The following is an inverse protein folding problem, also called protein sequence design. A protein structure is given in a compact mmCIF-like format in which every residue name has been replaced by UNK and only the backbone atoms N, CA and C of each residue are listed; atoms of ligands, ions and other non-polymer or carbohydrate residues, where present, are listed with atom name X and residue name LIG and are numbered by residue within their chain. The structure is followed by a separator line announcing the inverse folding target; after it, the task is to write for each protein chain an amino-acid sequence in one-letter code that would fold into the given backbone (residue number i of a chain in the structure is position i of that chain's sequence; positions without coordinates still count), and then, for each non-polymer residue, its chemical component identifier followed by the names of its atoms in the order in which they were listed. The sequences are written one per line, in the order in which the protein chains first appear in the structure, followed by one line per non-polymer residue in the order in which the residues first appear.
data_IF_982753096470
#
_entry.id   IF_982753096470
#
_cell.length_a   1.000
_cell.length_b   1.000
_cell.length_c   1.000
_cell.angle_alpha   90.00
_cell.angle_beta   90.00
_cell.angle_gamma   90.00
#
_symmetry.space_group_name_H-M   'P 1'
#
loop_
_entity.id
_entity.type
_entity.pdbx_description
1 polymer ?
#
# COMPACT_ATOMS: atom_id res chain seq x y z
N UNK A 1 -52.35 66.57 -36.16
CA UNK A 1 -50.78 67.43 -36.11
C UNK A 1 -50.23 66.95 -35.03
N UNK A 2 -49.21 65.94 -35.19
CA UNK A 2 -48.05 65.90 -34.99
C UNK A 2 -47.54 64.91 -34.35
N UNK A 3 -47.00 64.45 -36.00
CA UNK A 3 -45.93 63.28 -36.18
C UNK A 3 -44.62 63.96 -35.78
N UNK A 4 -43.42 63.63 -34.91
CA UNK A 4 -42.56 64.02 -35.40
C UNK A 4 -42.11 64.31 -33.88
N UNK A 5 -40.83 63.20 -33.38
CA UNK A 5 -39.95 63.23 -32.61
C UNK A 5 -39.54 61.66 -32.00
N UNK A 6 -39.15 60.64 -33.48
CA UNK A 6 -38.40 59.30 -33.54
C UNK A 6 -36.81 60.08 -33.87
N UNK A 7 -35.89 59.99 -33.24
CA UNK A 7 -34.47 60.07 -33.36
C UNK A 7 -33.72 60.99 -32.44
N UNK A 8 -34.08 60.98 -31.15
CA UNK A 8 -33.26 61.30 -29.64
C UNK A 8 -32.64 60.30 -28.79
N UNK A 9 -31.96 59.25 -28.59
CA UNK A 9 -31.37 59.06 -27.66
C UNK A 9 -30.58 57.45 -28.15
N UNK A 10 -30.74 57.49 -29.33
CA UNK A 10 -29.42 56.11 -29.39
C UNK A 10 -27.67 57.34 -29.95
N UNK A 11 -27.19 56.75 -28.89
CA UNK A 11 -25.45 56.44 -28.47
C UNK A 11 -24.90 56.89 -27.50
N UNK A 12 -25.61 56.08 -26.01
CA UNK A 12 -24.98 56.80 -24.79
C UNK A 12 -25.15 54.82 -24.06
N UNK A 13 -24.93 53.63 -24.72
CA UNK A 13 -25.77 52.40 -24.20
C UNK A 13 -24.37 51.06 -24.53
N UNK A 14 -23.38 51.67 -25.12
CA UNK A 14 -22.27 50.66 -25.32
C UNK A 14 -20.81 51.04 -25.54
N UNK A 15 -20.78 51.24 -24.25
CA UNK A 15 -19.19 51.59 -23.60
C UNK A 15 -18.98 51.20 -22.33
N UNK A 16 -19.82 50.13 -21.86
CA UNK A 16 -19.76 49.20 -20.61
C UNK A 16 -19.67 47.94 -20.92
N UNK A 17 -19.54 46.99 -22.27
CA UNK A 17 -19.43 45.31 -21.74
C UNK A 17 -18.20 45.31 -22.62
N UNK A 18 -17.04 46.00 -22.89
CA UNK A 18 -15.91 45.37 -23.45
C UNK A 18 -14.43 45.50 -22.94
N UNK A 19 -14.47 45.85 -21.59
CA UNK A 19 -13.31 45.99 -20.29
C UNK A 19 -13.49 45.20 -19.06
N UNK A 20 -13.86 43.93 -19.66
CA UNK A 20 -13.44 43.32 -18.10
C UNK A 20 -13.65 41.76 -18.71
N UNK A 21 -13.71 40.98 -19.59
CA UNK A 21 -13.88 40.09 -19.98
C UNK A 21 -12.25 39.33 -20.80
N UNK A 22 -11.29 39.91 -19.75
CA UNK A 22 -9.91 39.91 -19.76
C UNK A 22 -8.57 39.12 -18.91
N UNK A 23 -9.51 39.03 -17.77
CA UNK A 23 -9.12 38.06 -16.75
C UNK A 23 -9.52 37.24 -15.82
N UNK A 24 -9.66 36.13 -17.17
CA UNK A 24 -10.09 34.75 -16.31
C UNK A 24 -9.04 33.69 -16.92
N UNK A 25 -8.20 33.76 -17.43
CA UNK A 25 -7.31 32.66 -18.23
C UNK A 25 -6.10 32.66 -17.25
N UNK A 26 -5.76 33.00 -15.81
CA UNK A 26 -4.80 32.49 -15.45
C UNK A 26 -4.99 31.48 -14.58
N UNK A 27 -4.50 30.15 -15.54
CA UNK A 27 -4.51 29.07 -15.32
C UNK A 27 -4.96 28.61 -14.53
N UNK A 28 -5.55 27.36 -14.04
CA UNK A 28 -5.79 26.63 -13.25
C UNK A 28 -5.13 25.58 -12.63
N UNK A 29 -3.86 25.65 -12.64
CA UNK A 29 -2.52 25.31 -12.11
C UNK A 29 -3.07 25.00 -10.54
N UNK A 30 -4.09 23.81 -10.51
CA UNK A 30 -4.28 23.29 -10.04
C UNK A 30 -2.95 22.45 -8.80
N UNK A 31 -2.56 22.48 -8.00
CA UNK A 31 -1.23 21.65 -7.43
C UNK A 31 -1.01 20.17 -8.16
N UNK A 32 -0.19 19.94 -9.12
CA UNK A 32 0.29 18.95 -9.61
C UNK A 32 0.93 17.85 -8.10
N UNK A 33 -0.40 17.34 -8.15
CA UNK A 33 0.75 16.22 -7.45
C UNK A 33 1.56 15.30 -7.76
N UNK A 34 2.47 15.91 -6.96
CA UNK A 34 3.71 16.07 -7.38
C UNK A 34 4.37 13.93 -7.41
N UNK A 35 4.09 13.83 -8.76
CA UNK A 35 4.14 12.07 -8.94
C UNK A 35 5.69 11.85 -8.68
N UNK A 36 6.36 11.75 -8.09
CA UNK A 36 7.45 11.21 -7.67
C UNK A 36 8.12 10.60 -9.30
N UNK A 37 8.34 10.77 -9.71
CA UNK A 37 8.65 10.10 -11.05
C UNK A 37 9.59 9.64 -10.67
N UNK A 38 10.54 8.13 -11.13
CA UNK A 38 11.79 7.59 -11.05
C UNK A 38 13.02 8.85 -11.06
N UNK A 39 13.10 9.68 -12.48
CA UNK A 39 13.92 10.41 -12.41
C UNK A 39 13.84 11.74 -11.35
N UNK A 40 13.07 11.99 -10.58
CA UNK A 40 12.96 13.27 -9.96
C UNK A 40 13.41 12.60 -8.51
N UNK A 41 13.81 11.11 -8.42
CA UNK A 41 14.46 10.81 -6.73
C UNK A 41 16.25 11.51 -6.95
N UNK A 42 16.24 11.83 -5.37
CA UNK A 42 18.25 11.74 -5.30
C UNK A 42 18.51 9.97 -6.05
N UNK A 43 19.81 10.79 -6.19
CA UNK A 43 20.79 9.70 -6.30
C UNK A 43 20.52 8.56 -5.24
N UNK A 44 20.62 8.80 -3.80
CA UNK A 44 20.81 8.20 -2.46
C UNK A 44 19.30 6.99 -2.61
N UNK A 45 17.82 7.82 -3.45
CA UNK A 45 16.68 7.33 -2.89
C UNK A 45 16.79 6.25 -4.60
N UNK A 46 17.25 6.25 -5.25
CA UNK A 46 17.72 5.39 -6.46
C UNK A 46 18.05 3.95 -6.51
N UNK A 47 19.65 4.21 -5.43
CA UNK A 47 20.43 3.30 -4.61
C UNK A 47 18.98 2.56 -3.75
N UNK A 48 18.53 2.89 -2.95
CA UNK A 48 17.62 2.42 -1.98
C UNK A 48 16.29 1.74 -2.28
N UNK A 49 16.05 2.53 -3.63
CA UNK A 49 14.68 1.99 -4.34
C UNK A 49 14.77 0.95 -5.55
N UNK A 50 16.44 0.89 -5.56
CA UNK A 50 16.90 0.02 -6.97
C UNK A 50 15.98 -1.46 -7.50
N UNK A 51 15.46 -2.23 -5.99
CA UNK A 51 14.30 -2.90 -6.27
C UNK A 51 13.14 -2.98 -6.76
N UNK A 52 12.87 -1.69 -6.55
CA UNK A 52 11.08 -1.26 -7.07
C UNK A 52 11.66 -0.67 -8.49
N UNK A 53 12.58 -0.36 -9.36
CA UNK A 53 12.58 0.38 -10.74
C UNK A 53 12.16 -0.41 -11.47
N UNK A 54 11.85 -1.43 -11.74
CA UNK A 54 11.37 -2.31 -12.83
C UNK A 54 9.39 -1.93 -12.65
N UNK A 55 9.10 -1.54 -11.26
CA UNK A 55 7.51 -1.53 -11.50
C UNK A 55 7.30 -0.34 -11.26
N UNK A 56 8.17 0.81 -10.94
CA UNK A 56 8.44 2.16 -10.07
C UNK A 56 6.84 2.76 -10.85
N UNK A 57 6.78 2.64 -12.15
CA UNK A 57 5.70 3.39 -12.99
C UNK A 57 4.45 3.02 -12.54
N UNK A 58 4.16 1.72 -12.36
CA UNK A 58 2.74 0.65 -11.90
C UNK A 58 2.66 1.06 -10.26
N UNK A 59 3.53 1.74 -9.46
CA UNK A 59 3.17 1.91 -8.15
C UNK A 59 1.88 3.24 -8.21
N UNK A 60 0.87 3.70 -7.83
CA UNK A 60 0.32 4.39 -7.64
C UNK A 60 1.20 5.92 -7.07
N UNK A 61 0.80 7.39 -6.88
CA UNK A 61 1.21 7.93 -6.51
C UNK A 61 1.16 8.22 -5.07
N UNK A 62 0.59 7.60 -4.53
CA UNK A 62 0.30 7.58 -2.78
C UNK A 62 1.81 6.17 -2.15
N UNK A 63 1.02 5.35 -2.97
CA UNK A 63 2.68 3.98 -2.84
C UNK A 63 4.57 5.05 -3.21
N UNK A 64 4.41 5.41 -4.21
CA UNK A 64 5.73 6.25 -4.54
C UNK A 64 6.01 7.17 -3.45
N UNK A 65 4.95 7.98 -2.82
CA UNK A 65 5.14 8.44 -1.69
C UNK A 65 5.61 8.17 -0.36
N UNK A 66 5.49 7.42 -0.12
CA UNK A 66 5.53 6.25 0.81
C UNK A 66 6.79 5.35 0.82
N UNK A 67 7.03 5.22 -0.53
CA UNK A 67 9.09 4.90 -0.46
C UNK A 67 9.58 5.73 -0.54
N UNK A 68 9.76 6.43 -1.02
CA UNK A 68 10.23 7.76 -0.82
C UNK A 68 10.58 8.27 0.76
N UNK A 69 9.22 8.44 1.23
CA UNK A 69 9.61 8.77 2.78
C UNK A 69 10.62 7.26 3.52
N UNK A 70 10.14 6.14 2.77
CA UNK A 70 11.29 5.05 3.39
C UNK A 70 12.89 5.08 3.04
N UNK A 71 12.80 5.62 1.99
CA UNK A 71 14.20 5.69 1.37
C UNK A 71 14.98 6.88 2.28
N UNK A 72 13.87 8.18 2.52
CA UNK A 72 14.46 9.39 3.23
C UNK A 72 15.25 8.80 5.00
N UNK A 73 14.48 7.75 5.15
CA UNK A 73 14.93 7.33 6.66
C UNK A 73 15.94 6.04 6.60
N UNK A 74 15.93 5.47 5.29
CA UNK A 74 16.95 4.09 4.93
C UNK A 74 17.99 4.26 6.23
N UNK A 75 18.83 5.52 5.68
CA UNK A 75 20.54 5.77 6.12
C UNK A 75 20.41 5.97 7.37
N UNK A 76 19.60 6.21 8.28
CA UNK A 76 19.68 6.33 9.61
C UNK A 76 19.01 4.91 10.60
N UNK A 77 18.77 3.60 9.81
CA UNK A 77 18.59 2.61 10.45
C UNK A 77 19.61 1.58 10.77
N UNK A 78 19.15 1.02 11.22
CA UNK A 78 20.41 -0.48 11.38
C UNK A 78 20.79 -0.86 10.80
N UNK A 79 21.48 -1.72 10.46
CA UNK A 79 22.27 -2.40 9.13
C UNK A 79 21.09 -3.44 9.27
N UNK A 80 20.42 -4.14 10.13
CA UNK A 80 19.57 -5.33 10.05
C UNK A 80 18.24 -5.19 9.59
N UNK A 81 17.65 -3.68 10.15
CA UNK A 81 16.69 -3.30 9.84
C UNK A 81 16.57 -2.86 8.23
N UNK A 82 17.95 -2.31 7.15
CA UNK A 82 17.98 -1.95 5.82
C UNK A 82 17.86 -3.50 5.82
N UNK A 83 18.66 -4.45 5.68
CA UNK A 83 18.34 -5.34 5.18
C UNK A 83 16.87 -6.24 4.59
N UNK A 84 16.72 -6.03 6.26
CA UNK A 84 15.17 -6.20 6.20
C UNK A 84 14.22 -5.61 5.34
N UNK A 85 13.92 -3.96 4.90
CA UNK A 85 13.58 -3.60 3.99
C UNK A 85 14.29 -3.79 2.94
N UNK A 86 15.10 -3.76 2.12
CA UNK A 86 15.34 -4.46 0.66
C UNK A 86 15.23 -5.82 0.30
N UNK A 87 15.00 -6.83 1.20
CA UNK A 87 14.53 -8.16 1.50
C UNK A 87 13.25 -8.12 1.01
N UNK A 88 12.30 -7.28 1.45
CA UNK A 88 11.08 -7.10 1.78
C UNK A 88 10.14 -6.42 0.86
N UNK A 89 11.27 -5.21 0.06
CA UNK A 89 10.79 -4.17 -0.42
C UNK A 89 9.52 -4.63 -1.60
N UNK A 90 10.02 -5.64 -2.22
CA UNK A 90 9.48 -5.71 -4.23
C UNK A 90 8.18 -6.32 -3.67
N UNK A 91 8.08 -7.61 -2.59
CA UNK A 91 6.64 -8.27 -2.16
C UNK A 91 5.60 -7.52 -1.51
N UNK A 92 6.25 -6.62 -0.68
CA UNK A 92 5.33 -5.00 -0.33
C UNK A 92 5.22 -4.23 -1.48
N UNK A 93 5.67 -3.92 -1.88
CA UNK A 93 5.13 -2.49 -3.40
C UNK A 93 4.05 -3.90 -4.22
N UNK A 94 3.60 -4.90 -4.27
CA UNK A 94 3.29 -5.34 -4.95
C UNK A 94 1.56 -5.64 -3.84
N UNK A 95 1.74 -5.85 -2.95
CA UNK A 95 0.31 -6.18 -2.04
C UNK A 95 -0.84 -4.87 -2.33
N UNK A 96 -1.94 -5.63 -2.27
CA UNK A 96 -3.56 -4.93 -2.50
C UNK A 96 -3.54 -4.16 -1.24
N UNK A 97 -4.51 -2.70 -1.09
CA UNK A 97 -4.86 -2.71 0.00
C UNK A 97 -5.44 -3.71 1.18
N UNK A 98 -6.39 -4.58 0.79
CA UNK A 98 -6.89 -5.59 1.41
C UNK A 98 -5.61 -5.97 2.02
N UNK A 99 -4.23 -6.81 1.17
CA UNK A 99 -3.52 -7.31 1.71
C UNK A 99 -3.09 -7.15 2.72
N UNK A 100 -2.60 -5.52 2.45
CA UNK A 100 -1.70 -4.89 3.80
C UNK A 100 -2.63 -4.29 4.95
N UNK A 101 -4.18 -3.99 4.82
CA UNK A 101 -4.49 -4.12 5.88
C UNK A 101 -4.76 -5.57 6.70
N UNK A 102 -4.54 -6.85 5.80
CA UNK A 102 -4.96 -8.20 6.83
C UNK A 102 -3.86 -8.61 7.22
N UNK A 103 -2.63 -8.39 7.06
CA UNK A 103 -1.40 -8.34 7.34
C UNK A 103 -1.19 -7.15 8.88
N UNK A 104 -1.37 -5.96 8.86
CA UNK A 104 -1.76 -4.92 9.71
C UNK A 104 -2.42 -5.70 10.87
N UNK A 105 -3.64 -6.05 10.30
CA UNK A 105 -4.43 -7.04 11.45
C UNK A 105 -3.85 -8.39 12.29
N UNK A 106 -3.09 -9.19 10.96
CA UNK A 106 -2.11 -9.95 11.84
C UNK A 106 -1.12 -9.67 12.71
N UNK A 107 -0.60 -8.59 11.93
CA UNK A 107 0.33 -8.01 13.03
C UNK A 107 0.06 -7.53 14.59
N UNK A 108 -1.39 -6.54 14.60
CA UNK A 108 -1.73 -6.31 16.00
C UNK A 108 -2.32 -7.52 16.54
N UNK A 109 -2.47 -9.13 16.13
CA UNK A 109 -3.58 -9.89 16.55
C UNK A 109 -2.12 -10.54 17.44
N UNK A 110 -0.92 -10.62 16.61
CA UNK A 110 0.01 -11.24 17.22
C UNK A 110 0.82 -10.49 18.49
N UNK A 111 0.39 -9.31 18.06
CA UNK A 111 1.37 -8.23 19.34
C UNK A 111 0.64 -8.52 20.80
N UNK A 112 -0.69 -9.03 20.47
CA UNK A 112 -1.77 -9.15 21.55
C UNK A 112 -0.98 -10.36 22.55
N UNK A 113 -0.71 -11.30 21.77
CA UNK A 113 -0.14 -12.54 22.63
C UNK A 113 0.90 -12.54 23.84
N UNK A 114 0.31 -13.27 24.57
CA UNK A 114 1.60 -13.30 26.13
C UNK A 114 2.46 -13.97 25.93
N UNK A 115 3.72 -13.48 26.26
CA UNK A 115 5.52 -13.86 25.87
C UNK A 115 5.60 -15.17 26.10
N UNK A 116 4.79 -15.79 26.67
CA UNK A 116 4.59 -17.54 26.60
C UNK A 116 4.27 -18.30 25.56
N UNK A 117 3.19 -17.62 25.11
CA UNK A 117 2.94 -17.68 23.73
C UNK A 117 3.25 -17.55 22.55
N UNK A 118 3.92 -16.79 22.43
CA UNK A 118 4.96 -15.89 21.91
C UNK A 118 5.93 -16.78 21.72
N UNK A 119 6.45 -17.31 22.81
CA UNK A 119 7.45 -18.26 22.73
C UNK A 119 7.24 -19.81 22.32
N UNK A 120 5.94 -20.58 22.77
CA UNK A 120 5.80 -21.65 22.40
C UNK A 120 5.87 -21.83 20.25
N UNK A 121 5.01 -20.59 19.97
CA UNK A 121 5.22 -20.46 19.16
C UNK A 121 6.24 -20.41 17.85
N UNK A 122 7.51 -19.60 18.72
CA UNK A 122 8.51 -19.98 18.03
C UNK A 122 9.61 -21.14 18.08
N UNK A 123 9.42 -21.53 19.15
CA UNK A 123 9.68 -23.30 19.30
C UNK A 123 9.17 -23.67 18.21
N UNK A 124 7.38 -23.77 17.89
CA UNK A 124 7.36 -24.79 17.38
C UNK A 124 7.34 -24.18 15.55
N UNK A 125 7.89 -23.07 15.33
CA UNK A 125 8.29 -22.90 14.17
C UNK A 125 9.87 -23.27 13.80
N UNK A 126 10.94 -22.86 14.93
CA UNK A 126 12.14 -23.53 14.93
C UNK A 126 11.89 -24.81 14.77
N UNK A 127 11.27 -25.93 15.29
CA UNK A 127 11.15 -27.38 14.89
C UNK A 127 10.65 -27.57 13.84
N UNK A 128 9.30 -26.84 12.88
CA UNK A 128 9.00 -27.33 11.95
C UNK A 128 9.95 -26.34 10.60
N UNK A 129 11.42 -25.69 11.10
CA UNK A 129 12.13 -25.40 10.23
C UNK A 129 13.65 -26.03 10.46
N UNK A 130 13.72 -27.06 11.12
CA UNK A 130 14.35 -28.31 11.74
C UNK A 130 14.03 -29.75 10.56
N UNK A 131 13.10 -29.57 10.87
CA UNK A 131 12.07 -30.91 9.60
C UNK A 131 12.85 -31.13 8.15
N UNK A 132 13.49 -32.37 7.93
CA UNK A 132 14.16 -32.81 6.84
C UNK A 132 12.71 -32.03 5.68
N UNK A 133 13.69 -31.76 4.05
CA UNK A 133 12.49 -31.53 3.14
C UNK A 133 11.20 -32.21 2.82
N UNK A 134 11.41 -33.06 3.02
CA UNK A 134 10.76 -34.39 2.40
C UNK A 134 9.13 -34.20 3.30
N UNK A 135 9.73 -33.92 5.09
CA UNK A 135 8.40 -33.78 6.04
C UNK A 135 7.67 -32.88 5.74
N UNK A 136 8.40 -31.47 5.55
CA UNK A 136 7.88 -30.59 5.12
C UNK A 136 7.00 -30.23 4.03
N UNK A 137 7.56 -31.04 2.62
CA UNK A 137 6.50 -31.13 1.99
C UNK A 137 5.41 -31.84 2.43
N UNK A 138 5.55 -32.84 3.02
CA UNK A 138 3.89 -33.52 3.58
C UNK A 138 3.28 -32.92 4.48
N UNK A 139 3.69 -31.95 5.40
CA UNK A 139 3.11 -30.97 5.95
C UNK A 139 2.47 -29.88 5.51
N UNK A 140 3.20 -29.39 4.20
CA UNK A 140 2.58 -28.74 3.44
C UNK A 140 1.53 -28.77 2.26
N UNK A 141 1.75 -29.75 1.81
CA UNK A 141 0.98 -30.41 0.78
C UNK A 141 -0.66 -30.99 1.87
N UNK A 142 -0.06 -31.56 2.82
CA UNK A 142 -1.72 -31.90 3.76
C UNK A 142 -2.11 -30.59 4.57
N UNK A 143 -1.54 -29.19 4.48
CA UNK A 143 -1.77 -28.14 4.79
C UNK A 143 -3.10 -27.26 3.66
N UNK A 144 -2.41 -27.68 2.36
CA UNK A 144 -2.56 -27.43 1.33
C UNK A 144 -3.97 -27.83 0.89
N UNK A 145 -4.21 -29.61 1.17
CA UNK A 145 -5.18 -29.96 0.96
C UNK A 145 -6.58 -29.45 2.25
N UNK A 146 -6.22 -29.45 3.22
CA UNK A 146 -7.19 -29.01 4.32
C UNK A 146 -7.40 -27.56 4.04
N UNK A 147 -6.86 -26.94 3.73
CA UNK A 147 -7.37 -25.34 3.37
C UNK A 147 -8.26 -25.39 2.92
N UNK A 148 -9.00 -25.67 1.17
CA UNK A 148 -10.13 -26.17 0.87
C UNK A 148 -11.24 -25.87 1.59
N UNK A 149 -11.78 -26.20 2.83
CA UNK A 149 -12.45 -25.88 3.70
C UNK A 149 -12.56 -25.42 4.74
N UNK A 150 -11.12 -25.07 5.42
CA UNK A 150 -10.94 -23.51 6.19
C UNK A 150 -11.04 -22.72 6.08
N UNK A 151 -11.04 -22.20 4.35
CA UNK A 151 -11.52 -21.21 4.01
C UNK A 151 -12.60 -20.81 3.85
N UNK A 152 -14.03 -22.19 3.70
CA UNK A 152 -15.07 -21.56 3.54
C UNK A 152 -15.70 -20.92 5.10
N UNK A 153 -14.96 -21.92 5.86
CA UNK A 153 -15.31 -21.62 7.47
C UNK A 153 -14.53 -20.10 7.78
N UNK A 154 -13.75 -20.01 7.71
CA UNK A 154 -13.17 -18.32 7.55
C UNK A 154 -14.26 -17.32 7.47
N UNK A 155 -15.04 -17.28 6.58
CA UNK A 155 -15.90 -16.70 5.75
C UNK A 155 -17.07 -16.29 6.94
N UNK A 156 -17.19 -16.94 8.50
CA UNK A 156 -18.17 -16.73 9.33
C UNK A 156 -18.02 -16.86 10.46
N UNK A 157 -16.52 -17.40 10.96
CA UNK A 157 -16.29 -17.45 12.31
C UNK A 157 -15.32 -16.39 12.87
N UNK A 158 -15.14 -15.95 14.10
CA UNK A 158 -14.45 -15.17 14.77
C UNK A 158 -13.38 -16.67 15.32
N UNK A 159 -12.25 -16.24 14.84
CA UNK A 159 -11.20 -17.31 15.52
C UNK A 159 -11.10 -17.75 16.45
N UNK A 160 -11.17 -18.60 17.12
CA UNK A 160 -10.56 -19.75 18.57
C UNK A 160 -9.88 -20.40 18.21
N UNK A 161 -8.19 -20.52 18.35
CA UNK A 161 -7.23 -21.65 18.21
C UNK A 161 -7.96 -22.83 19.02
N UNK A 162 -8.62 -23.99 18.21
CA UNK A 162 -8.40 -25.51 18.68
C UNK A 162 -7.99 -26.08 18.79
N UNK A 163 -6.52 -26.24 19.39
CA UNK A 163 -5.75 -27.08 18.70
C UNK A 163 -5.85 -28.14 18.88
N UNK A 164 -6.26 -28.90 17.98
CA UNK A 164 -6.31 -30.55 18.27
C UNK A 164 -4.66 -31.04 18.29
N UNK A 165 -4.10 -31.60 19.35
CA UNK A 165 -3.12 -32.52 19.46
C UNK A 165 -3.28 -32.97 18.26
N UNK A 166 -1.75 -33.84 17.19
CA UNK A 166 -2.59 -35.11 16.75
C UNK A 166 -1.91 -35.89 18.02
N UNK A 167 -2.34 -37.12 17.75
CA UNK A 167 -1.95 -38.75 18.42
C UNK A 167 -1.32 -39.44 17.79
N UNK A 168 -0.03 -39.30 18.92
CA UNK A 168 1.06 -40.26 18.61
C UNK A 168 0.44 -41.71 18.02
N UNK A 169 0.93 -42.23 16.31
CA UNK A 169 1.43 -43.24 16.22
C UNK A 169 2.24 -44.08 16.71
N UNK A 170 1.96 -45.16 17.17
CA UNK A 170 2.46 -46.22 17.32
C UNK A 170 3.08 -46.83 16.67
N UNK A 171 4.62 -47.54 16.73
CA UNK A 171 4.51 -48.76 15.96
C UNK A 171 4.34 -50.25 16.65
#
# INVERSE_FOLDING_TARGET
MAEEAARRTLTRALAAIALALAVSAVAAAGPSKKNHSWAELTVDQQEVLAPLKPRWEQLGAEQRRKWVGIAKRYPGMKPQEQQRVQQRMDKWATLTPEQRRAAREQYKSMGKLSPEKRLTLRQQWAEYQALPPIEKRKLDTAAAAGTGDRRKLRAGAKPQPSVQKPSPVTK
#
